data_IF_893492731070
#
_entry.id   IF_893492731070
#
_cell.length_a   1.000
_cell.length_b   1.000
_cell.length_c   1.000
_cell.angle_alpha   90.00
_cell.angle_beta   90.00
_cell.angle_gamma   90.00
#
_symmetry.space_group_name_H-M   'P 1'
#
loop_
_entity.id
_entity.type
_entity.pdbx_description
1 polymer ?
#
# COMPACT_ATOMS: atom_id res chain seq x y z
N UNK A 1 10.84 -6.33 -7.44
CA UNK A 1 10.96 -5.45 -6.53
C UNK A 1 9.63 -4.64 -6.73
N UNK A 2 9.48 -4.78 -5.31
CA UNK A 2 7.84 -3.95 -5.10
C UNK A 2 8.38 -2.69 -4.13
N UNK A 3 7.61 -2.07 -4.80
CA UNK A 3 8.14 -0.18 -4.48
C UNK A 3 5.99 0.21 -3.69
N UNK A 4 6.64 -0.40 -1.91
CA UNK A 4 5.14 -0.45 -1.66
C UNK A 4 4.07 1.13 -1.61
N UNK A 5 5.09 2.24 -1.55
CA UNK A 5 4.43 3.88 -1.70
C UNK A 5 3.92 3.68 -3.12
N UNK A 6 4.41 3.36 -4.15
CA UNK A 6 3.84 3.61 -5.24
C UNK A 6 2.38 2.57 -5.73
N UNK A 7 2.66 1.18 -4.69
CA UNK A 7 1.56 0.15 -4.90
C UNK A 7 0.38 0.68 -4.23
N UNK A 8 0.52 1.10 -2.69
CA UNK A 8 -0.40 1.57 -2.45
C UNK A 8 -0.82 3.42 -2.85
N UNK A 9 -0.30 3.57 -3.64
CA UNK A 9 -0.74 5.13 -4.02
C UNK A 9 -1.87 4.77 -5.25
N UNK A 10 -1.73 3.56 -5.87
CA UNK A 10 -2.11 3.25 -6.95
C UNK A 10 -3.43 2.41 -6.33
N UNK A 11 -3.63 1.88 -5.86
CA UNK A 11 -4.39 0.97 -4.63
C UNK A 11 -5.44 2.08 -4.22
N UNK A 12 -4.61 3.50 -3.85
CA UNK A 12 -6.08 3.83 -3.61
C UNK A 12 -6.33 4.96 -4.28
N UNK A 13 -6.07 5.02 -5.81
CA UNK A 13 -6.40 5.60 -6.47
C UNK A 13 -7.45 4.88 -6.83
N UNK A 14 -7.41 3.77 -7.27
CA UNK A 14 -7.88 2.67 -8.13
C UNK A 14 -9.50 2.25 -7.14
N UNK A 15 -9.39 2.25 -5.73
CA UNK A 15 -9.96 2.23 -5.07
C UNK A 15 -10.31 3.15 -3.94
N UNK A 16 -10.88 4.54 -4.20
CA UNK A 16 -10.95 5.62 -3.04
C UNK A 16 -11.90 5.32 -2.05
N UNK A 17 -12.83 4.70 -2.26
CA UNK A 17 -13.72 4.31 -1.07
C UNK A 17 -12.70 3.63 0.11
N UNK A 18 -11.58 2.70 -0.04
CA UNK A 18 -11.11 2.20 1.07
C UNK A 18 -10.29 3.03 1.59
N UNK A 19 -10.62 3.42 2.91
CA UNK A 19 -9.78 3.85 3.51
C UNK A 19 -9.42 2.74 4.75
N UNK A 20 -8.13 2.91 5.54
CA UNK A 20 -7.03 2.10 5.93
C UNK A 20 -5.57 2.79 6.03
N UNK A 21 -5.68 2.29 7.16
CA UNK A 21 -3.83 2.49 7.71
C UNK A 21 -3.18 1.65 7.82
N UNK A 22 -1.90 1.39 6.94
CA UNK A 22 -0.93 0.06 6.91
C UNK A 22 0.60 0.40 7.89
N UNK A 23 0.71 -0.80 8.73
CA UNK A 23 1.82 -0.63 8.94
C UNK A 23 2.55 -1.89 7.71
N UNK A 24 3.83 -1.48 6.81
CA UNK A 24 4.20 -2.82 5.87
C UNK A 24 5.79 -2.56 6.52
N UNK A 25 5.97 -4.06 6.70
CA UNK A 25 7.12 -4.37 7.04
C UNK A 25 7.97 -5.35 5.77
N UNK A 26 9.21 -5.14 5.84
CA UNK A 26 10.07 -5.64 4.59
C UNK A 26 11.29 -5.45 4.91
N UNK A 27 12.12 -6.96 4.75
CA UNK A 27 13.55 -6.87 5.38
C UNK A 27 14.23 -6.93 4.48
N UNK A 28 13.96 -7.14 3.47
CA UNK A 28 15.13 -6.76 2.04
C UNK A 28 15.01 -5.38 1.43
N UNK A 29 13.85 -4.78 1.59
CA UNK A 29 14.23 -3.07 1.09
C UNK A 29 13.34 -2.59 2.27
N UNK A 30 14.26 -1.50 3.01
CA UNK A 30 13.98 -1.13 4.49
C UNK A 30 13.16 0.21 3.57
N UNK A 31 13.29 1.01 2.63
CA UNK A 31 12.76 1.92 2.07
C UNK A 31 11.03 1.35 2.31
N UNK A 32 10.66 0.77 2.00
CA UNK A 32 9.06 0.13 2.13
C UNK A 32 8.63 0.18 3.61
N UNK A 33 9.13 -0.45 4.48
CA UNK A 33 8.65 -0.19 5.93
C UNK A 33 8.48 1.53 6.22
N UNK A 34 7.01 1.40 7.01
CA UNK A 34 6.73 2.59 7.66
C UNK A 34 5.37 2.22 7.81
N UNK A 35 4.64 3.12 8.12
CA UNK A 35 3.02 3.94 8.29
C UNK A 35 2.31 4.68 7.16
N UNK A 36 1.44 3.71 6.08
CA UNK A 36 1.04 3.96 5.23
C UNK A 36 -1.13 4.67 6.07
N UNK A 37 -1.62 5.32 5.18
CA UNK A 37 -2.80 6.16 5.34
C UNK A 37 -3.23 6.23 4.04
N UNK A 38 -4.22 5.39 3.62
CA UNK A 38 -4.98 5.38 2.46
C UNK A 38 -6.14 6.16 2.58
N UNK A 39 -6.83 6.94 1.94
CA UNK A 39 -8.04 7.60 2.35
C UNK A 39 -8.47 8.96 0.69
N UNK A 40 -9.58 8.75 0.35
CA UNK A 40 -10.30 9.61 -0.34
C UNK A 40 -9.18 9.56 -2.00
N UNK A 41 -8.69 8.31 -2.24
CA UNK A 41 -7.83 8.14 -3.48
C UNK A 41 -6.30 8.91 -3.46
N UNK A 42 -5.67 8.97 -2.36
CA UNK A 42 -4.54 9.70 -1.83
C UNK A 42 -4.02 7.97 -0.71
N UNK A 43 -2.48 8.61 -0.87
CA UNK A 43 -1.62 7.69 0.09
C UNK A 43 -0.88 8.31 0.63
N UNK A 44 -0.89 8.50 2.51
CA UNK A 44 0.06 9.36 2.74
C UNK A 44 0.65 8.54 3.79
N UNK A 45 1.92 8.51 3.70
CA UNK A 45 3.92 7.94 3.96
C UNK A 45 3.89 8.58 5.54
N UNK A 46 4.38 7.65 6.79
CA UNK A 46 4.89 8.20 7.84
C UNK A 46 5.57 6.88 8.18
N UNK A 47 6.95 7.64 8.66
CA UNK A 47 7.98 7.33 9.07
C UNK A 47 7.45 7.11 10.96
N UNK A 48 6.55 7.47 11.32
CA UNK A 48 6.21 7.52 12.66
C UNK A 48 4.57 6.65 12.42
N UNK A 49 4.70 6.09 13.57
CA UNK A 49 3.21 5.26 14.30
C UNK A 49 2.08 6.56 13.87
N UNK A 50 1.29 6.10 12.65
CA UNK A 50 -0.16 6.95 13.06
C UNK A 50 -1.17 6.60 14.15
N UNK A 51 -1.78 7.36 14.58
CA UNK A 51 -3.05 7.19 15.66
C UNK A 51 -3.91 5.97 14.72
N UNK A 52 -4.42 5.19 15.76
CA UNK A 52 -5.18 4.30 15.22
C UNK A 52 -4.51 3.16 15.15
N UNK A 53 -5.55 2.11 14.67
CA UNK A 53 -5.40 0.64 14.39
C UNK A 53 -4.63 0.55 13.52
N UNK A 54 -3.74 -0.29 12.83
CA UNK A 54 -3.32 -0.15 11.72
C UNK A 54 -3.02 -1.80 11.25
N UNK A 55 -3.28 -2.21 10.29
CA UNK A 55 -3.00 -3.52 9.39
C UNK A 55 -1.90 -3.92 9.35
N UNK A 56 -1.10 -4.89 9.98
CA UNK A 56 0.68 -5.17 9.73
C UNK A 56 0.70 -6.14 8.31
N UNK A 57 1.23 -5.74 7.45
CA UNK A 57 1.44 -6.33 6.34
C UNK A 57 3.24 -6.79 6.31
N UNK A 58 3.53 -7.76 5.83
CA UNK A 58 4.98 -8.58 5.31
C UNK A 58 4.33 -8.07 3.47
N UNK A 59 5.76 -8.55 3.29
CA UNK A 59 5.61 -8.06 1.56
C UNK A 59 5.03 -8.97 0.99
N UNK A 60 4.84 -10.14 1.42
CA UNK A 60 3.91 -11.32 0.67
C UNK A 60 2.48 -10.95 1.15
N UNK A 61 1.90 -10.41 2.37
CA UNK A 61 0.79 -9.77 2.31
C UNK A 61 0.19 -8.96 1.99
N UNK A 62 0.89 -7.92 1.04
CA UNK A 62 1.02 -6.67 0.78
C UNK A 62 0.97 -7.34 -1.34
N UNK A 63 1.52 -8.24 -1.16
CA UNK A 63 1.13 -8.39 -2.61
C UNK A 63 -0.37 -9.88 -2.88
N UNK A 64 -0.38 -10.39 -1.58
CA UNK A 64 -1.93 -11.01 -2.27
C UNK A 64 -3.17 -9.71 -1.53
N UNK A 65 -2.71 -9.43 -0.54
CA UNK A 65 -4.19 -8.55 -0.06
C UNK A 65 -4.07 -6.71 -1.28
N UNK A 66 -2.90 -6.46 -1.91
CA UNK A 66 -2.95 -4.99 -3.13
C UNK A 66 -2.48 -5.02 -4.14
N UNK A 67 -1.23 -5.91 -4.28
CA UNK A 67 -1.04 -5.91 -5.88
C UNK A 67 -2.00 -7.02 -6.65
N UNK A 68 -2.57 -8.02 -5.98
CA UNK A 68 -3.14 -8.69 -6.93
C UNK A 68 -4.69 -8.04 -7.28
N UNK A 69 -6.01 -7.67 -6.38
CA UNK A 69 -6.51 -6.67 -6.84
C UNK A 69 -6.06 -5.84 -7.80
N UNK A 70 -4.61 -5.47 -7.72
CA UNK A 70 -4.37 -4.16 -8.61
C UNK A 70 -3.78 -5.01 -10.18
N UNK A 71 -3.66 -6.13 -10.40
CA UNK A 71 -3.31 -6.98 -11.62
C UNK A 71 -4.01 -6.18 -12.71
N UNK A 72 -5.49 -6.53 -12.80
CA UNK A 72 -6.59 -5.87 -13.82
C UNK A 72 -6.52 -4.45 -14.34
N UNK A 73 -6.04 -3.70 -13.57
CA UNK A 73 -6.05 -2.14 -13.68
C UNK A 73 -4.47 -2.19 -14.34
N UNK A 74 -3.63 -2.67 -14.07
CA UNK A 74 -2.49 -2.35 -13.64
C UNK A 74 -1.81 -3.18 -15.41
N UNK A 75 -2.70 -3.90 -15.57
CA UNK A 75 -2.64 -4.55 -17.07
C UNK A 75 -2.70 -3.76 -18.11
N UNK A 76 -4.20 -2.93 -18.30
CA UNK A 76 -4.66 -1.44 -18.67
C UNK A 76 -3.84 -0.28 -18.86
N UNK A 77 -3.64 -0.69 -17.62
CA UNK A 77 -2.30 0.70 -17.28
C UNK A 77 -0.61 1.03 -18.25
N UNK A 78 -0.50 -0.27 -18.40
CA UNK A 78 0.75 -0.32 -18.65
C UNK A 78 0.74 -0.97 -20.68
N UNK A 79 -0.37 -1.12 -20.94
CA UNK A 79 -0.74 -1.69 -22.44
C UNK A 79 -1.19 0.04 -23.01
#
# INVERSE_FOLDING_TARGET
IINAKEVLQLYAATFPEDEMQIEVSDKQLSVNNGYYYLCKGKCMYSTERLPGAHIQMNITELTNRILQPLNPYMSLMLN
#
